data_IF_733948608102
#
_entry.id   IF_733948608102
#
_cell.length_a   1.000
_cell.length_b   1.000
_cell.length_c   1.000
_cell.angle_alpha   90.00
_cell.angle_beta   90.00
_cell.angle_gamma   90.00
#
_symmetry.space_group_name_H-M   'P 1'
#
loop_
_entity.id
_entity.type
_entity.pdbx_description
1 polymer ?
#
# COMPACT_ATOMS: atom_id res chain seq x y z
N UNK A 1 7.51 -5.92 -10.86
CA UNK A 1 6.72 -5.58 -9.30
C UNK A 1 7.77 -5.18 -8.48
N UNK A 2 8.94 -5.54 -7.68
CA UNK A 2 9.19 -5.03 -6.80
C UNK A 2 10.38 -4.60 -7.35
N UNK A 3 11.35 -4.23 -8.03
CA UNK A 3 12.36 -3.50 -8.25
C UNK A 3 11.19 -2.28 -9.10
N UNK A 4 10.51 -2.57 -10.18
CA UNK A 4 9.83 -1.67 -10.38
C UNK A 4 8.82 -0.48 -9.92
N UNK A 5 8.38 -1.22 -9.04
CA UNK A 5 7.38 -0.03 -7.87
C UNK A 5 8.32 0.75 -6.99
N UNK A 6 9.80 -0.19 -6.44
CA UNK A 6 11.05 0.79 -5.75
C UNK A 6 11.43 1.86 -6.68
N UNK A 7 11.56 1.27 -8.40
CA UNK A 7 12.34 2.37 -9.26
C UNK A 7 11.20 3.91 -9.19
N UNK A 8 9.23 3.59 -9.41
CA UNK A 8 8.36 4.68 -9.63
C UNK A 8 8.49 5.05 -8.68
N UNK A 9 8.25 4.85 -7.50
CA UNK A 9 8.57 5.58 -5.75
C UNK A 9 9.53 6.63 -6.02
N UNK A 10 10.65 6.05 -6.27
CA UNK A 10 11.88 6.82 -6.02
C UNK A 10 11.90 8.27 -7.01
N UNK A 11 11.56 8.36 -8.34
CA UNK A 11 11.12 8.69 -9.19
C UNK A 11 9.83 9.72 -8.89
N UNK A 12 8.85 8.94 -8.55
CA UNK A 12 7.34 10.23 -7.55
C UNK A 12 8.14 10.75 -6.35
N UNK A 13 8.63 10.27 -5.67
CA UNK A 13 9.42 11.14 -4.33
C UNK A 13 9.94 12.30 -4.79
N UNK A 14 10.49 12.56 -5.83
CA UNK A 14 11.07 13.53 -6.90
C UNK A 14 9.98 15.05 -6.77
N UNK A 15 8.12 14.49 -6.73
CA UNK A 15 7.36 15.66 -7.09
C UNK A 15 7.73 16.55 -6.08
N UNK A 16 7.20 17.79 -6.50
CA UNK A 16 6.68 19.01 -5.58
C UNK A 16 5.80 18.27 -4.23
N UNK A 17 4.75 18.04 -4.33
CA UNK A 17 3.60 17.43 -4.25
C UNK A 17 4.31 16.22 -2.77
N UNK A 18 4.42 15.48 -3.03
CA UNK A 18 5.15 14.44 -2.20
C UNK A 18 6.61 15.17 -1.32
N UNK A 19 7.76 16.09 -1.60
CA UNK A 19 8.09 16.95 -1.25
C UNK A 19 7.47 17.34 0.28
N UNK A 20 6.71 18.23 -0.50
CA UNK A 20 5.60 19.31 0.69
C UNK A 20 5.12 18.22 1.32
N UNK A 21 4.06 16.96 1.08
CA UNK A 21 3.59 16.42 1.64
C UNK A 21 5.08 15.65 3.30
N UNK A 22 5.95 15.52 3.21
CA UNK A 22 6.89 15.10 3.77
C UNK A 22 7.87 16.44 4.76
N UNK A 23 7.56 17.50 3.86
CA UNK A 23 7.65 18.88 5.33
C UNK A 23 7.18 18.93 6.41
N UNK A 24 5.55 18.91 5.40
CA UNK A 24 4.57 18.84 6.31
C UNK A 24 4.26 18.24 7.53
N UNK A 25 4.73 16.84 7.46
CA UNK A 25 4.46 15.30 8.24
C UNK A 25 5.42 15.56 9.53
N UNK A 26 5.27 15.31 10.89
CA UNK A 26 5.90 14.72 11.99
C UNK A 26 5.46 13.90 13.03
N UNK A 27 5.72 13.29 13.64
CA UNK A 27 6.99 13.34 13.70
C UNK A 27 8.08 12.00 12.81
N UNK A 28 8.74 12.37 12.80
CA UNK A 28 10.13 11.21 12.12
C UNK A 28 10.76 10.24 12.89
N UNK A 29 10.13 9.48 13.82
CA UNK A 29 10.77 8.75 14.64
C UNK A 29 10.16 6.92 14.23
N UNK A 30 11.15 6.07 14.03
CA UNK A 30 10.57 4.82 12.98
C UNK A 30 11.90 3.96 12.53
N UNK A 31 11.88 3.10 12.58
CA UNK A 31 12.88 2.18 11.64
C UNK A 31 12.36 2.18 10.45
N UNK A 32 11.14 2.44 10.17
CA UNK A 32 10.63 2.34 8.14
C UNK A 32 11.30 3.58 7.79
N UNK A 33 11.63 3.27 6.47
CA UNK A 33 12.43 4.44 5.50
C UNK A 33 11.22 4.92 4.78
N UNK A 34 11.42 6.17 4.45
CA UNK A 34 10.82 6.94 3.44
C UNK A 34 11.57 7.37 2.15
N UNK A 35 11.19 6.32 1.24
CA UNK A 35 11.91 5.95 -0.07
C UNK A 35 12.33 7.74 -0.80
N UNK A 36 13.47 7.78 -0.86
CA UNK A 36 14.35 9.09 -1.31
C UNK A 36 14.15 10.42 -0.38
N UNK A 37 13.59 10.26 0.30
CA UNK A 37 13.86 11.59 1.37
C UNK A 37 14.93 11.06 2.82
N UNK A 38 15.69 10.35 2.67
CA UNK A 38 17.21 10.33 3.74
C UNK A 38 16.17 10.05 5.23
N UNK A 39 14.76 10.18 5.37
CA UNK A 39 14.19 10.46 7.17
C UNK A 39 13.80 8.68 6.83
N UNK A 40 13.22 8.75 8.14
CA UNK A 40 12.89 7.15 8.80
C UNK A 40 11.38 7.93 9.72
N UNK A 41 10.30 6.52 9.49
CA UNK A 41 9.36 7.03 10.71
C UNK A 41 8.57 5.76 11.39
N UNK A 42 7.21 5.58 11.44
CA UNK A 42 6.63 4.39 12.11
C UNK A 42 6.68 3.67 10.38
N UNK A 43 6.13 2.70 10.93
CA UNK A 43 5.58 1.73 9.56
C UNK A 43 4.30 2.12 8.58
N UNK A 44 3.56 2.81 9.41
CA UNK A 44 2.16 3.18 8.83
C UNK A 44 1.97 4.32 8.03
N UNK A 45 2.99 5.24 8.51
CA UNK A 45 3.24 6.36 8.16
C UNK A 45 4.33 6.39 6.84
N UNK A 46 5.65 5.27 6.77
CA UNK A 46 6.32 5.09 5.61
C UNK A 46 5.73 4.45 4.96
N UNK A 47 4.88 3.53 5.16
CA UNK A 47 3.94 3.01 4.28
C UNK A 47 2.77 4.00 3.10
N UNK A 48 2.56 5.07 4.23
CA UNK A 48 1.21 5.94 3.46
C UNK A 48 2.57 6.61 2.68
N UNK A 49 3.31 6.85 2.84
CA UNK A 49 4.23 8.12 2.00
C UNK A 49 4.90 7.36 0.69
N UNK A 50 5.48 6.30 0.90
CA UNK A 50 6.05 5.31 -0.07
C UNK A 50 5.35 4.71 -1.14
N UNK A 51 3.45 4.67 -0.52
CA UNK A 51 2.30 4.60 -1.69
C UNK A 51 1.92 5.46 -2.32
N UNK A 52 2.18 6.62 -1.47
CA UNK A 52 1.91 7.92 -2.64
C UNK A 52 2.96 8.39 -3.63
N UNK A 53 3.94 8.10 -2.91
CA UNK A 53 5.21 8.21 -4.05
C UNK A 53 4.82 7.18 -5.16
N UNK A 54 4.65 5.82 -4.73
CA UNK A 54 4.57 4.81 -6.30
C UNK A 54 3.07 5.34 -6.91
N UNK A 55 1.91 5.96 -6.24
CA UNK A 55 0.56 6.21 -7.43
C UNK A 55 1.10 7.34 -7.74
N UNK A 56 2.12 8.64 -7.44
CA UNK A 56 1.46 9.91 -8.09
C UNK A 56 1.93 10.17 -9.15
N UNK A 57 2.67 9.01 -10.00
CA UNK A 57 3.30 9.01 -11.55
C UNK A 57 2.34 8.03 -12.34
N UNK A 58 1.82 8.15 -11.48
CA UNK A 58 0.79 6.44 -12.29
C UNK A 58 1.63 5.64 -13.14
N UNK A 59 2.51 5.00 -12.79
CA UNK A 59 3.50 4.59 -13.54
C UNK A 59 3.62 2.92 -12.84
N UNK A 60 2.98 2.89 -11.65
CA UNK A 60 2.64 1.98 -10.64
C UNK A 60 2.30 0.58 -11.60
N UNK A 61 2.79 -0.76 -11.50
CA UNK A 61 2.62 -2.01 -11.89
C UNK A 61 0.55 -2.08 -11.39
N UNK A 62 0.07 -2.68 -12.87
CA UNK A 62 -1.07 -3.26 -12.97
C UNK A 62 -1.28 -4.82 -13.00
N UNK A 63 -2.34 -4.95 -12.68
CA UNK A 63 -2.97 -6.78 -12.79
C UNK A 63 -4.11 -6.79 -13.38
N UNK A 64 -3.96 -7.46 -14.65
CA UNK A 64 -5.53 -7.43 -15.68
C UNK A 64 -6.71 -8.20 -15.32
N UNK A 65 -6.06 -9.09 -14.20
CA UNK A 65 -7.34 -9.83 -13.61
C UNK A 65 -8.34 -9.06 -12.54
N UNK A 66 -7.07 -8.32 -11.62
CA UNK A 66 -7.93 -7.91 -10.78
C UNK A 66 -7.99 -6.22 -10.94
N UNK A 67 -8.23 -5.71 -12.04
CA UNK A 67 -8.43 -4.21 -12.62
C UNK A 67 -7.86 -3.49 -11.78
N UNK A 68 -6.62 -3.29 -11.21
CA UNK A 68 -6.01 -2.39 -10.51
C UNK A 68 -4.21 -2.58 -10.40
N UNK A 69 -4.14 -2.40 -8.82
CA UNK A 69 -2.36 -2.29 -8.80
C UNK A 69 -2.06 -3.27 -7.19
N UNK A 70 -2.34 -4.46 -7.19
CA UNK A 70 -2.33 -4.96 -6.15
C UNK A 70 -0.83 -5.00 -5.19
N UNK A 71 0.56 -4.78 -6.02
CA UNK A 71 1.57 -4.03 -5.61
C UNK A 71 1.55 -3.18 -4.46
N UNK A 72 1.09 -2.13 -5.25
CA UNK A 72 1.32 -0.82 -5.10
C UNK A 72 0.61 -0.53 -3.12
N UNK A 73 -0.39 -1.76 -2.92
CA UNK A 73 -0.71 -1.81 -1.76
C UNK A 73 -0.22 -2.90 -0.58
N UNK A 74 0.39 -3.48 -1.28
CA UNK A 74 0.97 -4.91 -0.58
C UNK A 74 2.39 -4.41 0.19
N UNK A 75 3.41 -3.77 -1.28
CA UNK A 75 5.02 -3.60 -0.62
C UNK A 75 5.60 -2.81 0.50
N UNK A 76 4.61 -1.95 -0.18
CA UNK A 76 5.17 -0.85 1.62
C UNK A 76 4.67 -0.82 2.95
N UNK A 77 3.66 -1.93 3.03
CA UNK A 77 3.13 -2.46 4.28
C UNK A 77 4.41 -3.75 4.90
N UNK A 78 4.77 -4.84 3.54
CA UNK A 78 5.77 -5.76 3.92
C UNK A 78 6.85 -4.81 4.18
N UNK A 79 7.54 -3.88 3.52
CA UNK A 79 8.80 -3.50 3.67
C UNK A 79 9.10 -2.93 5.11
N UNK A 80 8.08 -1.75 5.06
CA UNK A 80 8.04 -1.66 6.84
C UNK A 80 7.83 -2.38 7.69
N UNK A 81 7.24 -3.49 7.75
CA UNK A 81 7.01 -4.58 8.58
C UNK A 81 8.75 -4.92 8.95
N UNK A 82 8.80 -5.36 7.83
CA UNK A 82 10.44 -6.08 7.82
C UNK A 82 11.16 -5.29 8.72
N UNK A 83 11.13 -4.18 8.38
CA UNK A 83 12.34 -2.66 8.86
C UNK A 83 11.71 -2.88 10.39
N UNK A 84 10.81 -3.31 10.93
CA UNK A 84 10.33 -2.73 12.71
C UNK A 84 10.58 -4.07 12.86
N UNK A 85 10.38 -5.57 12.47
CA UNK A 85 10.79 -6.73 13.29
C UNK A 85 11.90 -6.63 13.97
N UNK A 86 11.55 -6.91 14.64
CA UNK A 86 12.89 -7.42 16.15
C UNK A 86 13.51 -8.55 15.54
N UNK A 87 13.25 -9.47 14.59
CA UNK A 87 14.04 -10.39 14.26
C UNK A 87 14.53 -10.22 12.73
N UNK A 88 15.47 -10.35 12.01
CA UNK A 88 15.96 -10.24 10.88
C UNK A 88 14.83 -11.39 9.89
N UNK A 89 14.21 -10.59 9.12
CA UNK A 89 13.42 -11.17 8.17
C UNK A 89 14.76 -11.29 6.65
N UNK A 90 14.44 -12.71 6.63
CA UNK A 90 15.31 -12.70 5.06
C UNK A 90 14.49 -12.45 3.87
N UNK A 91 15.27 -12.33 3.08
CA UNK A 91 14.57 -11.15 1.68
C UNK A 91 13.83 -12.87 0.89
N UNK A 92 14.27 -14.02 1.15
CA UNK A 92 13.26 -14.69 0.78
C UNK A 92 12.07 -14.71 1.68
N UNK A 93 11.95 -14.63 2.98
CA UNK A 93 10.59 -14.15 3.31
C UNK A 93 9.66 -12.97 3.03
N UNK A 94 10.52 -12.08 2.92
CA UNK A 94 9.67 -11.10 2.33
C UNK A 94 9.51 -11.25 1.61
N UNK A 95 10.02 -11.85 0.22
CA UNK A 95 9.37 -11.71 -1.24
C UNK A 95 8.34 -12.75 -1.09
N UNK A 96 8.01 -13.93 -0.20
CA UNK A 96 7.60 -15.28 0.03
C UNK A 96 5.88 -14.48 0.66
N UNK A 97 5.75 -13.29 1.58
CA UNK A 97 5.19 -12.75 1.97
C UNK A 97 4.25 -11.85 0.88
N UNK A 98 5.10 -11.16 0.42
CA UNK A 98 4.79 -9.84 -0.78
C UNK A 98 4.25 -10.83 -1.62
N UNK A 99 4.81 -11.94 -2.52
CA UNK A 99 3.56 -12.68 -3.42
C UNK A 99 2.49 -13.10 -3.09
N UNK A 100 2.47 -13.99 -1.93
CA UNK A 100 0.94 -13.99 -1.06
C UNK A 100 0.02 -12.81 -0.90
N UNK A 101 0.19 -11.83 -0.70
CA UNK A 101 -0.28 -10.84 -0.71
C UNK A 101 -1.23 -10.03 -1.85
N UNK A 102 0.17 -10.03 -2.57
CA UNK A 102 -0.22 -9.84 -4.22
C UNK A 102 -1.21 -11.02 -4.80
N UNK A 103 -1.29 -11.99 -4.73
CA UNK A 103 -2.45 -13.64 -4.68
C UNK A 103 -3.77 -12.79 -4.46
N UNK A 104 -3.51 -12.63 -3.13
CA UNK A 104 -4.61 -12.44 -2.16
C UNK A 104 -5.59 -11.12 -2.52
N UNK A 105 -4.90 -9.76 -2.76
CA UNK A 105 -5.21 -8.70 -3.44
C UNK A 105 -5.55 -8.95 -4.61
N UNK A 106 -4.97 -9.75 -5.52
CA UNK A 106 -5.25 -10.02 -7.17
C UNK A 106 -6.68 -11.16 -7.05
N UNK A 107 -6.94 -11.88 -6.22
CA UNK A 107 -8.47 -12.42 -6.09
C UNK A 107 -9.14 -12.01 -5.92
N UNK A 108 -8.90 -10.99 -4.44
CA UNK A 108 -10.48 -10.29 -4.14
C UNK A 108 -10.65 -9.00 -5.19
N UNK A 109 -9.75 -8.55 -5.92
CA UNK A 109 -10.10 -7.60 -7.08
C UNK A 109 -10.66 -8.46 -8.42
N UNK A 110 -10.44 -9.68 -8.61
CA UNK A 110 -10.86 -10.51 -9.25
C UNK A 110 -12.68 -10.48 -8.99
N UNK A 111 -12.44 -11.29 -7.70
CA UNK A 111 -13.66 -11.24 -7.45
C UNK A 111 -15.02 -10.42 -6.90
N UNK A 112 -14.71 -9.15 -7.20
CA UNK A 112 -14.63 -8.01 -6.71
C UNK A 112 -15.57 -7.19 -7.97
N UNK A 113 -16.37 -6.11 -7.74
CA UNK A 113 -17.10 -5.40 -9.20
C UNK A 113 -17.10 -4.05 -8.26
N UNK A 114 -16.33 -3.18 -8.82
CA UNK A 114 -15.63 -1.59 -9.00
C UNK A 114 -17.19 -0.94 -9.56
N UNK A 115 -17.69 -0.42 -8.13
CA UNK A 115 -19.04 0.47 -8.77
C UNK A 115 -18.75 1.66 -9.53
N UNK A 116 -19.31 2.09 -10.48
CA UNK A 116 -18.77 3.20 -11.33
C UNK A 116 -19.06 4.45 -10.61
N UNK A 117 -18.02 5.32 -10.82
CA UNK A 117 -17.88 6.35 -10.03
C UNK A 117 -16.60 6.41 -9.20
N UNK A 118 -16.29 5.17 -8.38
CA UNK A 118 -15.11 4.97 -8.03
C UNK A 118 -13.81 4.60 -8.33
N UNK A 119 -12.78 5.19 -7.55
CA UNK A 119 -11.61 4.86 -7.92
C UNK A 119 -10.97 3.18 -7.54
N UNK A 120 -9.92 2.65 -8.18
CA UNK A 120 -9.75 0.94 -8.39
C UNK A 120 -9.02 1.42 -6.91
N UNK A 121 -7.83 2.47 -6.63
CA UNK A 121 -6.90 1.90 -5.29
C UNK A 121 -7.64 2.47 -4.18
N UNK A 122 -7.39 1.41 -3.11
CA UNK A 122 -7.80 2.07 -1.38
C UNK A 122 -9.28 0.77 -1.16
N UNK A 123 -9.57 0.10 -1.91
CA UNK A 123 -10.78 -0.71 -1.85
C UNK A 123 -9.91 -2.27 -1.53
N UNK A 124 -9.37 -3.40 -1.99
CA UNK A 124 -9.47 -4.73 -2.00
C UNK A 124 -7.99 -4.73 -1.57
N UNK A 125 -7.20 -4.29 -1.88
CA UNK A 125 -5.17 -3.91 -1.92
C UNK A 125 -4.99 -4.16 -0.66
N UNK A 126 -5.70 -3.47 0.78
CA UNK A 126 -5.96 -3.74 2.07
C UNK A 126 -5.73 -5.19 2.49
N UNK A 127 -6.50 -6.08 1.96
CA UNK A 127 -6.95 -7.50 2.33
C UNK A 127 -5.32 -8.39 2.24
N UNK A 128 -4.62 -7.69 1.05
CA UNK A 128 -3.32 -8.47 0.33
C UNK A 128 -2.05 -7.92 1.22
N UNK A 129 -2.07 -6.32 1.75
CA UNK A 129 -1.42 -6.04 2.76
C UNK A 129 -1.40 -6.82 3.87
N UNK A 130 -2.46 -6.61 4.61
CA UNK A 130 -2.81 -7.49 6.02
C UNK A 130 -2.51 -8.68 5.83
N UNK A 131 -2.52 -9.75 4.77
CA UNK A 131 -2.23 -11.08 4.80
C UNK A 131 -0.22 -11.04 4.64
N UNK A 132 0.16 -9.92 4.10
CA UNK A 132 1.68 -10.32 3.87
C UNK A 132 1.84 -9.64 5.38
N UNK A 133 1.85 -8.92 5.87
CA UNK A 133 2.33 -8.30 6.93
C UNK A 133 1.76 -9.32 8.53
N UNK A 134 1.14 -9.87 8.27
CA UNK A 134 0.39 -11.33 9.19
C UNK A 134 1.61 -12.84 9.10
N UNK A 135 1.74 -12.63 7.74
CA UNK A 135 2.81 -13.73 7.44
C UNK A 135 4.16 -13.28 8.03
N UNK A 136 4.63 -11.72 8.02
CA UNK A 136 6.11 -11.78 8.36
C UNK A 136 5.63 -11.73 9.33
N UNK A 137 5.10 -11.33 10.51
CA UNK A 137 3.96 -11.79 11.97
C UNK A 137 4.78 -13.06 12.00
N UNK A 138 4.55 -14.23 11.42
CA UNK A 138 4.40 -15.16 11.88
C UNK A 138 3.35 -15.54 12.51
N UNK A 139 1.77 -14.97 12.34
CA UNK A 139 0.71 -15.04 12.93
C UNK A 139 0.10 -16.25 12.43
N UNK A 140 -0.86 -17.60 13.19
CA UNK A 140 -1.53 -18.10 12.97
C UNK A 140 -2.74 -18.21 11.68
N UNK A 141 -3.15 -18.98 11.57
CA UNK A 141 -4.46 -19.54 9.98
C UNK A 141 -5.69 -18.58 10.93
N UNK A 142 -5.51 -18.87 11.79
CA UNK A 142 -6.73 -18.01 12.67
C UNK A 142 -6.66 -16.24 12.53
N UNK A 143 -5.65 -15.79 13.04
CA UNK A 143 -5.60 -14.49 13.12
C UNK A 143 -4.94 -13.82 11.74
N UNK A 144 -4.30 -14.97 11.13
CA UNK A 144 -4.78 -14.18 9.73
C UNK A 144 -6.09 -14.30 8.61
N UNK A 145 -6.39 -15.06 9.09
CA UNK A 145 -7.86 -15.09 8.53
C UNK A 145 -8.48 -13.22 9.04
N UNK A 146 -8.63 -13.13 10.77
CA UNK A 146 -9.25 -11.94 11.24
C UNK A 146 -8.85 -10.95 10.47
N UNK A 147 -6.99 -11.24 10.23
CA UNK A 147 -6.36 -9.51 9.30
C UNK A 147 -7.34 -9.54 8.49
N UNK A 148 -7.26 -10.21 7.33
CA UNK A 148 -7.93 -10.31 6.06
C UNK A 148 -9.70 -9.66 6.33
N UNK A 149 -10.00 -10.03 7.33
CA UNK A 149 -11.62 -9.76 7.73
C UNK A 149 -11.66 -8.55 8.15
N UNK A 150 -11.07 -7.99 8.96
CA UNK A 150 -10.61 -6.94 9.80
C UNK A 150 -10.22 -5.84 8.54
N UNK A 151 -9.36 -5.92 7.59
CA UNK A 151 -9.21 -4.69 6.77
C UNK A 151 -10.37 -4.45 5.42
N UNK A 152 -11.33 -6.29 5.13
CA UNK A 152 -12.15 -5.77 4.46
C UNK A 152 -13.25 -5.14 4.92
N UNK A 153 -13.32 -4.91 6.08
CA UNK A 153 -14.24 -3.97 6.64
C UNK A 153 -14.03 -2.29 6.90
N UNK A 154 -12.42 -2.12 6.20
CA UNK A 154 -11.82 -0.66 6.64
C UNK A 154 -12.07 0.06 5.24
N UNK A 155 -12.17 -0.41 4.06
CA UNK A 155 -11.74 -0.29 2.70
C UNK A 155 -12.55 1.22 2.77
N UNK A 156 -11.23 2.11 1.82
CA UNK A 156 -10.94 3.42 1.64
C UNK A 156 -11.62 3.52 0.26
N UNK A 157 -12.92 4.41 0.26
CA UNK A 157 -14.09 4.19 -1.25
C UNK A 157 -13.18 5.66 -1.40
N UNK A 158 -12.88 5.70 -2.68
CA UNK A 158 -12.31 6.90 -3.30
C UNK A 158 -12.84 7.45 -4.59
N UNK A 159 -14.03 8.45 -4.98
CA UNK A 159 -14.85 9.34 -5.61
C UNK A 159 -13.74 9.42 -6.91
N UNK A 160 -13.70 9.52 -8.12
CA UNK A 160 -12.85 10.03 -9.08
C UNK A 160 -12.99 11.26 -9.14
N UNK A 161 -13.88 12.08 -9.05
CA UNK A 161 -13.71 13.62 -8.66
C UNK A 161 -12.80 14.02 -7.61
N UNK A 162 -12.47 12.92 -6.38
CA UNK A 162 -11.82 13.51 -5.63
C UNK A 162 -9.77 13.19 -6.24
N UNK A 163 -9.73 12.31 -7.41
CA UNK A 163 -8.50 12.27 -7.81
C UNK A 163 -8.33 12.93 -9.25
N UNK A 164 -9.57 13.36 -9.80
CA UNK A 164 -9.22 14.35 -11.07
C UNK A 164 -9.21 15.94 -10.86
N UNK A 165 -10.23 16.63 -9.25
CA UNK A 165 -10.05 17.71 -9.29
C UNK A 165 -9.64 18.15 -7.68
N UNK A 166 -9.08 17.39 -7.13
CA UNK A 166 -8.24 17.34 -5.87
C UNK A 166 -9.47 17.75 -4.67
N UNK A 167 -11.02 17.74 -5.11
CA UNK A 167 -11.65 17.87 -4.08
C UNK A 167 -12.99 16.78 -3.82
N UNK A 168 -13.14 16.65 -2.37
CA UNK A 168 -13.73 15.84 -2.08
C UNK A 168 -15.25 16.55 -2.17
N UNK A 169 -16.00 15.52 -3.25
CA UNK A 169 -17.19 16.41 -3.91
C UNK A 169 -18.54 16.29 -2.76
N UNK A 170 -18.70 17.66 -2.75
CA UNK A 170 -20.30 17.12 -1.82
C UNK A 170 -20.82 16.22 -2.17
N UNK A 171 -21.23 15.34 -1.66
CA UNK A 171 -22.41 14.13 -2.04
C UNK A 171 -23.59 15.10 -2.10
N UNK A 172 -23.94 15.35 -3.02
CA UNK A 172 -25.75 15.33 -3.05
C UNK A 172 -26.50 14.44 -2.26
N UNK A 173 -27.73 15.59 -1.51
CA UNK A 173 -28.12 14.95 -0.75
C UNK A 173 -28.91 13.97 -1.10
#
# INVERSE_FOLDING_TARGET
MLLDLLGVTLAGSNTREIHDLVQAWEPWEGPAVVIGHGRNTDVDTSALINAASACCLELDEGNKYAGGHPAAHVIFAALGTAQSSAQPISGHQLLAAITVGYEIAARFGAATTLKKGWHPHGHWGATGAASSVALLKNLDRKDIAAAIDTTAGLMQTTPWPLVTEGAFPYLPD
#
